data_IF_712288359477
#
_entry.id   IF_712288359477
#
_cell.length_a   1.000
_cell.length_b   1.000
_cell.length_c   1.000
_cell.angle_alpha   90.00
_cell.angle_beta   90.00
_cell.angle_gamma   90.00
#
_symmetry.space_group_name_H-M   'P 1'
#
loop_
_entity.id
_entity.type
_entity.pdbx_description
1 polymer ?
#
# COMPACT_ATOMS: atom_id res chain seq x y z
N UNK A 1 -27.78 9.14 6.03
CA UNK A 1 -26.98 9.07 6.14
C UNK A 1 -25.64 8.45 5.05
N UNK A 2 -24.66 8.90 4.40
CA UNK A 2 -24.09 8.44 3.43
C UNK A 2 -22.57 8.51 4.01
N UNK A 3 -21.83 7.01 4.63
CA UNK A 3 -20.56 7.41 5.08
C UNK A 3 -19.91 7.59 4.20
N UNK A 4 -18.93 8.07 4.69
CA UNK A 4 -17.53 8.95 3.81
C UNK A 4 -16.81 7.38 3.85
N UNK A 5 -16.79 6.93 2.61
CA UNK A 5 -15.53 5.75 2.38
C UNK A 5 -14.37 6.94 2.63
N UNK A 6 -13.24 6.33 2.87
CA UNK A 6 -12.02 6.93 2.81
C UNK A 6 -11.57 6.86 1.71
N UNK A 7 -11.81 7.59 0.44
CA UNK A 7 -11.02 7.50 -1.17
C UNK A 7 -9.54 8.06 -1.38
N UNK A 8 -8.57 6.70 -1.55
CA UNK A 8 -7.49 6.69 -1.67
C UNK A 8 -7.46 6.95 -2.64
N UNK A 9 -6.82 8.37 -2.89
CA UNK A 9 -6.06 9.01 -4.42
C UNK A 9 -5.02 7.93 -4.36
N UNK A 10 -4.75 8.07 -6.01
CA UNK A 10 -3.27 7.36 -6.47
C UNK A 10 -2.49 7.83 -7.64
N UNK A 11 -2.05 7.31 -8.29
CA UNK A 11 -1.05 7.91 -9.47
C UNK A 11 -0.43 6.26 -9.87
N UNK A 12 -0.59 5.81 -11.55
CA UNK A 12 -0.23 5.00 -11.89
C UNK A 12 0.50 5.20 -13.30
N UNK A 13 1.46 4.71 -13.63
CA UNK A 13 1.79 4.75 -14.98
C UNK A 13 2.00 3.63 -15.72
N UNK A 14 1.55 2.91 -17.09
CA UNK A 14 1.47 1.52 -17.76
C UNK A 14 1.33 2.18 -18.81
N UNK A 15 1.18 0.91 -19.80
CA UNK A 15 0.69 0.46 -20.81
C UNK A 15 -0.79 0.07 -21.45
N UNK A 16 -1.45 1.17 -21.83
CA UNK A 16 -2.73 0.91 -22.38
C UNK A 16 -3.15 -0.68 -23.33
N UNK A 17 -3.44 -1.92 -22.56
CA UNK A 17 -3.79 -2.56 -23.38
C UNK A 17 -4.88 -2.68 -24.39
N UNK A 18 -5.61 -2.07 -23.36
CA UNK A 18 -7.31 -2.34 -24.58
C UNK A 18 -7.98 -0.63 -23.81
N UNK A 19 -8.74 -0.50 -24.63
CA UNK A 19 -10.30 0.55 -24.66
C UNK A 19 -11.21 0.38 -24.86
N UNK A 20 -12.43 0.98 -23.90
CA UNK A 20 -13.65 0.24 -24.56
C UNK A 20 -14.68 1.94 -24.10
N UNK A 21 -15.49 2.38 -25.11
CA UNK A 21 -15.96 3.73 -25.36
C UNK A 21 -17.25 3.31 -24.79
N UNK A 22 -18.27 4.03 -24.02
CA UNK A 22 -19.43 4.33 -24.07
C UNK A 22 -19.64 5.67 -23.84
N UNK A 23 -21.12 5.98 -23.71
CA UNK A 23 -21.84 7.11 -23.76
C UNK A 23 -21.24 7.96 -22.71
N UNK A 24 -21.01 7.62 -21.50
CA UNK A 24 -20.65 8.51 -20.14
C UNK A 24 -19.08 8.20 -20.05
N UNK A 25 -18.86 7.53 -20.78
CA UNK A 25 -17.41 7.16 -20.23
C UNK A 25 -16.22 6.19 -21.01
N UNK A 26 -15.35 6.27 -20.72
CA UNK A 26 -14.02 5.48 -21.48
C UNK A 26 -13.51 4.73 -20.50
N UNK A 27 -13.17 3.32 -20.84
CA UNK A 27 -12.53 2.43 -19.93
C UNK A 27 -11.49 1.83 -20.82
N UNK A 28 -9.93 2.01 -19.60
CA UNK A 28 -8.60 1.54 -19.88
C UNK A 28 -8.75 0.36 -19.48
N UNK A 29 -7.86 -0.83 -20.27
CA UNK A 29 -7.20 -1.66 -19.24
C UNK A 29 -5.43 -1.36 -19.50
N UNK A 30 -5.20 -1.11 -18.63
CA UNK A 30 -3.74 -0.14 -18.14
C UNK A 30 -2.77 -1.46 -17.23
N UNK A 31 -2.00 -1.82 -17.84
CA UNK A 31 -0.68 -2.49 -17.53
C UNK A 31 0.28 -1.88 -17.13
N UNK A 32 1.01 -2.28 -15.63
CA UNK A 32 2.11 -2.00 -15.43
C UNK A 32 3.60 -2.93 -15.18
N UNK A 33 2.99 -3.95 -15.63
CA UNK A 33 3.68 -5.42 -15.35
C UNK A 33 3.81 -5.56 -14.33
N UNK A 34 3.01 -5.27 -12.79
CA UNK A 34 2.82 -5.57 -11.84
C UNK A 34 2.06 -6.80 -10.90
N UNK A 35 1.10 -7.01 -12.20
CA UNK A 35 0.29 -7.62 -11.70
C UNK A 35 -0.93 -7.88 -12.83
N UNK A 36 -2.20 -8.26 -13.09
CA UNK A 36 -3.03 -8.44 -13.98
C UNK A 36 -3.49 -7.13 -14.28
N UNK A 37 -4.11 -6.45 -15.54
CA UNK A 37 -4.03 -5.04 -16.20
C UNK A 37 -5.34 -4.79 -15.42
N UNK A 38 -4.86 -3.23 -14.34
CA UNK A 38 -5.79 -2.38 -14.23
C UNK A 38 -7.20 -2.01 -14.73
N UNK A 39 -8.08 -1.98 -14.23
CA UNK A 39 -9.30 -1.24 -14.75
C UNK A 39 -9.76 0.52 -14.81
N UNK A 40 -9.45 0.90 -15.35
CA UNK A 40 -10.03 2.55 -15.32
C UNK A 40 -10.33 3.14 -16.10
N UNK A 41 -11.81 3.83 -15.59
CA UNK A 41 -13.23 4.35 -15.73
C UNK A 41 -12.63 6.02 -15.59
N UNK A 42 -12.85 6.87 -16.47
CA UNK A 42 -12.79 8.08 -17.34
C UNK A 42 -14.15 8.58 -17.70
N UNK A 43 -14.77 9.58 -16.97
CA UNK A 43 -15.95 9.85 -17.21
C UNK A 43 -15.25 11.23 -17.78
N UNK A 44 -16.12 10.91 -19.23
CA UNK A 44 -15.74 11.84 -20.29
C UNK A 44 -16.90 13.67 -20.34
N UNK A 45 -16.08 13.97 -20.93
CA UNK A 45 -16.63 15.22 -20.98
C UNK A 45 -16.37 15.49 -22.66
N UNK A 46 -17.17 16.35 -23.37
CA UNK A 46 -17.19 16.40 -24.65
C UNK A 46 -15.88 16.62 -25.25
N UNK A 47 -14.37 17.04 -24.98
CA UNK A 47 -13.42 17.11 -25.18
C UNK A 47 -12.18 15.28 -24.90
N UNK A 48 -12.57 14.62 -24.57
CA UNK A 48 -11.50 13.46 -24.40
C UNK A 48 -11.20 12.73 -25.58
N UNK A 49 -9.81 13.03 -25.82
CA UNK A 49 -9.40 11.68 -26.91
C UNK A 49 -9.00 10.71 -26.74
N UNK A 50 -9.65 9.90 -27.79
CA UNK A 50 -8.97 8.36 -27.71
C UNK A 50 -7.94 8.35 -27.66
N UNK A 51 -7.63 7.03 -26.89
CA UNK A 51 -5.73 6.53 -26.49
C UNK A 51 -5.59 5.26 -27.13
N UNK A 52 -4.95 5.25 -27.73
CA UNK A 52 -4.92 3.88 -28.79
C UNK A 52 -3.77 3.14 -27.60
N UNK A 53 -4.05 1.49 -27.58
CA UNK A 53 -3.54 0.39 -27.35
C UNK A 53 -2.06 0.74 -27.55
N UNK A 54 -1.22 0.42 -26.64
CA UNK A 54 0.27 0.15 -26.89
C UNK A 54 0.74 2.13 -26.41
N UNK A 55 0.17 2.67 -25.85
CA UNK A 55 0.23 4.38 -25.68
C UNK A 55 0.48 4.23 -24.00
N UNK A 56 2.06 4.30 -23.44
CA UNK A 56 1.92 4.88 -22.14
C UNK A 56 1.55 5.76 -21.63
N UNK A 57 0.20 5.54 -20.37
CA UNK A 57 -0.17 6.33 -19.88
C UNK A 57 0.27 6.80 -18.63
N UNK A 58 -0.13 8.17 -17.56
CA UNK A 58 -0.26 8.37 -16.08
C UNK A 58 -1.03 8.71 -16.01
N UNK A 59 -1.59 7.95 -15.13
CA UNK A 59 -3.66 8.30 -14.51
C UNK A 59 -3.91 8.52 -13.20
N UNK A 60 -4.77 9.49 -12.98
CA UNK A 60 -4.41 9.95 -11.63
C UNK A 60 -5.83 9.71 -11.34
N UNK A 61 -6.22 9.08 -9.61
CA UNK A 61 -7.61 8.82 -9.75
C UNK A 61 -7.95 8.61 -8.14
N UNK A 62 -8.74 7.94 -7.82
CA UNK A 62 -9.57 7.43 -6.83
C UNK A 62 -9.53 5.36 -6.74
N UNK A 63 -9.01 4.91 -6.62
CA UNK A 63 -9.05 3.72 -6.05
C UNK A 63 -10.85 3.36 -5.21
N UNK A 64 -11.36 2.35 -6.11
CA UNK A 64 -12.52 1.65 -5.74
C UNK A 64 -12.50 0.44 -5.75
N UNK A 65 -13.86 -0.01 -5.15
CA UNK A 65 -13.13 -1.75 -4.80
C UNK A 65 -13.07 -2.31 -3.81
N UNK A 66 -13.91 -4.16 -3.49
CA UNK A 66 -12.89 -4.79 -2.66
C UNK A 66 -11.75 -5.71 -3.07
N UNK A 67 -11.68 -6.35 -2.67
CA UNK A 67 -10.41 -7.67 -2.75
C UNK A 67 -10.42 -8.05 -3.94
N UNK A 68 -11.72 -8.52 -4.81
CA UNK A 68 -11.82 -9.33 -6.02
C UNK A 68 -11.59 -8.36 -6.85
N UNK A 69 -11.97 -6.85 -7.45
CA UNK A 69 -12.17 -6.15 -8.56
C UNK A 69 -12.18 -4.82 -7.98
N UNK A 70 -10.68 -4.21 -8.15
CA UNK A 70 -10.41 -2.77 -8.05
C UNK A 70 -10.47 -1.53 -9.77
N UNK A 71 -11.06 -0.90 -9.06
CA UNK A 71 -11.47 -0.02 -10.38
C UNK A 71 -10.55 1.35 -10.30
N UNK A 72 -9.74 1.96 -10.83
CA UNK A 72 -9.20 3.11 -10.66
C UNK A 72 -10.49 4.34 -11.26
N UNK A 73 -10.84 5.24 -10.80
CA UNK A 73 -12.09 6.34 -11.02
C UNK A 73 -10.90 7.17 -11.31
N UNK A 74 -10.27 7.32 -12.50
CA UNK A 74 -9.71 8.82 -13.50
C UNK A 74 -10.35 9.86 -13.20
N UNK A 75 -9.50 10.94 -12.59
CA UNK A 75 -9.59 12.13 -12.72
C UNK A 75 -8.60 12.94 -14.04
N UNK A 76 -7.76 12.43 -14.07
CA UNK A 76 -6.69 12.89 -15.39
C UNK A 76 -5.96 11.22 -15.75
N UNK A 77 -6.32 10.95 -16.95
CA UNK A 77 -5.56 10.42 -18.11
C UNK A 77 -4.84 11.06 -19.02
N UNK A 78 -3.15 11.26 -19.09
CA UNK A 78 -2.66 12.02 -20.41
C UNK A 78 -1.39 10.44 -21.01
N UNK A 79 -1.16 10.83 -21.91
CA UNK A 79 -0.11 10.11 -22.69
C UNK A 79 1.09 10.33 -21.89
N UNK A 80 1.90 9.47 -21.71
CA UNK A 80 3.31 10.25 -21.28
C UNK A 80 4.30 10.89 -22.53
N UNK A 81 4.75 12.04 -22.68
CA UNK A 81 5.71 12.46 -24.03
C UNK A 81 6.63 12.21 -23.06
N UNK A 82 7.29 11.75 -22.53
CA UNK A 82 8.80 11.23 -21.99
C UNK A 82 9.08 10.04 -21.59
N UNK A 83 9.68 8.90 -22.20
CA UNK A 83 9.61 7.47 -21.56
C UNK A 83 10.75 7.55 -20.21
N UNK A 84 10.95 8.61 -19.58
CA UNK A 84 11.88 8.88 -18.82
C UNK A 84 10.96 8.89 -17.40
N UNK A 85 9.88 9.43 -17.27
CA UNK A 85 8.97 9.76 -16.35
C UNK A 85 8.24 7.82 -16.18
N UNK A 86 8.58 6.80 -16.47
CA UNK A 86 8.32 5.21 -16.53
C UNK A 86 9.63 5.42 -15.04
N UNK A 87 10.59 5.34 -15.07
CA UNK A 87 11.93 5.10 -14.82
C UNK A 87 11.21 5.99 -13.26
N UNK A 88 11.36 7.48 -13.35
CA UNK A 88 11.00 8.35 -12.38
C UNK A 88 9.69 7.98 -11.30
N UNK A 89 8.88 7.55 -12.34
CA UNK A 89 7.72 6.83 -11.58
C UNK A 89 7.65 5.41 -10.72
N UNK A 90 8.70 4.62 -11.05
CA UNK A 90 8.97 3.52 -10.27
C UNK A 90 9.89 4.62 -8.89
N UNK A 91 10.78 4.88 -9.12
CA UNK A 91 11.36 5.86 -7.72
C UNK A 91 10.17 6.07 -6.68
N UNK A 92 9.46 7.08 -7.63
CA UNK A 92 8.51 7.99 -7.05
C UNK A 92 7.56 6.61 -5.86
N UNK A 93 7.19 5.59 -6.39
CA UNK A 93 6.64 4.78 -5.78
C UNK A 93 7.43 4.02 -4.87
N UNK A 94 8.53 4.06 -5.27
CA UNK A 94 9.15 3.21 -3.68
C UNK A 94 9.63 3.92 -2.85
N UNK A 95 9.57 5.40 -2.78
CA UNK A 95 9.86 6.53 -2.39
C UNK A 95 8.76 6.55 -1.55
N UNK A 96 7.43 6.90 -2.04
CA UNK A 96 6.52 6.84 -1.43
C UNK A 96 6.22 6.01 -0.30
N UNK A 97 6.17 4.42 -0.84
CA UNK A 97 6.57 3.25 -0.07
C UNK A 97 7.47 3.49 1.16
N UNK A 98 8.53 3.93 0.87
CA UNK A 98 9.24 3.76 2.22
C UNK A 98 8.74 5.18 2.85
N UNK A 99 8.33 6.20 2.43
CA UNK A 99 7.73 7.16 3.44
C UNK A 99 6.66 7.03 4.11
N UNK A 100 5.53 5.94 3.81
CA UNK A 100 4.25 5.28 4.09
C UNK A 100 4.55 4.32 5.10
N UNK A 101 5.60 3.73 4.61
CA UNK A 101 5.88 1.79 4.97
C UNK A 101 7.14 1.21 5.24
N UNK A 102 8.09 2.39 4.84
CA UNK A 102 9.24 2.00 4.93
C UNK A 102 9.61 2.70 6.38
N UNK A 103 10.97 2.28 7.04
CA UNK A 103 11.82 3.36 7.74
C UNK A 103 12.67 4.22 6.97
N UNK A 104 13.37 5.13 7.85
CA UNK A 104 14.73 5.49 7.40
C UNK A 104 16.32 4.68 7.50
N UNK A 105 16.04 4.04 6.11
CA UNK A 105 17.39 3.49 5.87
C UNK A 105 18.48 4.45 6.52
N UNK A 106 19.02 3.86 7.59
CA UNK A 106 20.87 4.73 7.82
C UNK A 106 21.69 4.32 6.67
N UNK A 107 21.71 4.68 5.62
CA UNK A 107 22.64 4.74 4.63
C UNK A 107 23.80 5.30 5.03
N UNK A 108 24.33 4.39 6.05
CA UNK A 108 26.02 5.01 6.81
C UNK A 108 26.67 3.74 6.05
N UNK A 109 27.24 4.48 5.12
CA UNK A 109 28.58 3.12 4.41
C UNK A 109 29.66 3.20 4.72
N UNK A 110 29.54 3.21 6.45
CA UNK A 110 30.78 2.67 7.13
C UNK A 110 30.94 1.57 7.44
N UNK A 111 31.56 0.21 7.18
CA UNK A 111 31.08 -0.87 8.29
C UNK A 111 32.16 -1.03 8.78
N UNK A 112 31.78 -0.39 10.47
CA UNK A 112 32.10 -0.81 11.61
C UNK A 112 30.76 -1.77 12.27
N UNK A 113 31.44 -3.01 11.85
CA UNK A 113 30.50 -4.63 12.55
C UNK A 113 30.43 -4.47 14.09
N UNK A 114 29.06 -4.48 14.08
CA UNK A 114 28.30 -5.11 15.60
C UNK A 114 27.65 -6.19 14.78
N UNK A 115 27.40 -7.32 15.48
CA UNK A 115 26.63 -8.16 15.47
C UNK A 115 24.85 -8.16 15.68
N UNK A 116 24.14 -7.28 14.82
CA UNK A 116 22.78 -7.02 15.53
C UNK A 116 21.98 -5.27 15.38
N UNK A 117 22.06 -4.97 14.13
CA UNK A 117 21.62 -3.68 13.66
C UNK A 117 20.16 -3.79 12.70
N UNK A 118 19.60 -4.53 13.59
CA UNK A 118 18.08 -3.81 12.73
C UNK A 118 18.05 -2.37 13.28
N UNK A 119 17.12 -1.96 12.00
CA UNK A 119 17.07 -0.25 12.46
C UNK A 119 15.86 -0.19 13.58
N UNK A 120 16.39 0.86 14.42
CA UNK A 120 15.46 1.16 15.41
C UNK A 120 14.90 2.35 14.87
N UNK A 121 13.44 2.48 15.20
CA UNK A 121 12.59 3.50 14.86
C UNK A 121 13.00 4.84 16.72
N UNK A 122 12.70 5.67 15.90
CA UNK A 122 12.43 7.29 17.11
C UNK A 122 11.82 6.69 18.49
N UNK A 123 11.31 5.25 18.28
CA UNK A 123 10.41 4.78 20.04
C UNK A 123 11.21 3.50 20.06
N UNK A 124 12.53 3.10 19.49
CA UNK A 124 13.29 2.04 20.00
C UNK A 124 12.65 0.88 19.41
N UNK A 125 11.77 0.83 18.72
CA UNK A 125 11.43 -0.30 17.98
C UNK A 125 12.18 -0.88 16.63
N UNK A 126 12.63 -2.24 16.08
CA UNK A 126 12.84 -2.59 14.61
C UNK A 126 11.55 -2.45 14.08
N UNK A 127 12.34 -2.64 12.67
CA UNK A 127 11.42 -2.49 11.51
C UNK A 127 10.43 -3.17 11.58
N UNK A 128 10.12 -4.23 12.01
CA UNK A 128 9.26 -5.23 11.90
C UNK A 128 8.15 -5.30 12.94
N UNK A 129 8.90 -4.85 14.24
CA UNK A 129 8.22 -4.61 15.13
C UNK A 129 6.79 -3.46 15.11
N UNK A 130 7.77 -2.52 14.82
CA UNK A 130 6.44 -1.28 14.27
C UNK A 130 5.26 -1.23 13.14
N UNK A 131 5.34 -2.64 12.49
CA UNK A 131 4.51 -2.55 11.58
C UNK A 131 3.40 -3.35 12.15
N UNK A 132 4.24 -4.42 13.04
CA UNK A 132 3.30 -5.52 13.96
C UNK A 132 2.31 -4.77 14.39
N UNK A 133 3.29 -3.67 15.36
CA UNK A 133 2.29 -2.56 16.57
C UNK A 133 1.31 -1.80 15.51
N UNK A 134 1.61 -1.55 14.23
CA UNK A 134 1.19 -0.43 13.61
C UNK A 134 -0.47 -1.24 13.12
N UNK A 135 -0.15 -2.04 12.92
CA UNK A 135 -1.41 -3.22 12.64
C UNK A 135 -2.40 -3.49 13.07
N UNK A 136 -1.61 -3.62 14.86
CA UNK A 136 -2.37 -3.92 15.76
C UNK A 136 -3.37 -2.57 16.03
N UNK A 137 -2.88 -2.05 16.10
CA UNK A 137 -3.74 -0.19 16.13
C UNK A 137 -4.53 0.19 15.43
N UNK A 138 -4.47 -0.12 14.38
CA UNK A 138 -5.43 -0.23 13.22
C UNK A 138 -6.77 -0.64 13.66
N UNK A 139 -6.87 -1.81 14.01
CA UNK A 139 -7.81 -2.72 14.89
C UNK A 139 -7.97 -2.15 16.44
N UNK A 140 -7.30 -1.28 17.01
CA UNK A 140 -7.64 -0.96 18.04
C UNK A 140 -9.34 -0.56 18.84
N UNK A 141 -10.07 -0.12 17.52
CA UNK A 141 -11.46 0.22 17.72
C UNK A 141 -12.08 -1.37 17.59
N UNK A 142 -11.56 -2.26 17.44
CA UNK A 142 -12.29 -3.84 17.35
C UNK A 142 -12.77 -4.17 18.99
N UNK A 143 -13.78 -5.13 19.13
CA UNK A 143 -13.68 -4.70 20.71
C UNK A 143 -12.64 -6.35 21.09
N UNK A 144 -12.30 -7.34 20.45
CA UNK A 144 -11.42 -8.18 20.52
C UNK A 144 -10.23 -7.90 20.29
N UNK A 145 -9.75 -7.10 19.75
CA UNK A 145 -8.73 -6.71 18.87
C UNK A 145 -8.39 -7.43 17.49
N UNK A 146 -7.09 -7.74 17.26
CA UNK A 146 -6.26 -8.72 16.15
C UNK A 146 -5.82 -10.12 16.46
N UNK A 147 -6.38 -11.32 15.50
CA UNK A 147 -6.15 -12.42 15.64
C UNK A 147 -4.73 -12.73 14.98
N UNK A 148 -3.72 -13.92 15.14
CA UNK A 148 -2.39 -13.77 14.77
C UNK A 148 -2.83 -14.59 13.38
N UNK A 149 -3.50 -15.16 13.01
CA UNK A 149 -4.06 -15.42 11.68
C UNK A 149 -3.83 -14.35 10.51
N UNK A 150 -5.09 -13.33 11.14
CA UNK A 150 -5.40 -12.37 10.50
C UNK A 150 -4.40 -11.38 10.41
N UNK A 151 -3.46 -11.05 11.56
CA UNK A 151 -2.21 -10.45 12.00
C UNK A 151 -1.55 -11.07 10.44
N UNK A 152 -1.32 -12.22 10.17
CA UNK A 152 -0.29 -12.94 9.33
C UNK A 152 -0.90 -12.97 7.46
N UNK A 153 -1.94 -12.44 7.63
CA UNK A 153 -2.62 -12.47 5.99
C UNK A 153 -2.69 -10.61 5.88
N UNK A 154 -2.61 -10.15 7.01
CA UNK A 154 -2.20 -8.57 6.61
C UNK A 154 -0.53 -8.61 6.79
N UNK A 155 0.03 -8.84 7.12
CA UNK A 155 1.46 -9.18 7.01
C UNK A 155 2.16 -10.12 6.52
N UNK A 156 1.84 -10.31 5.17
CA UNK A 156 2.23 -11.84 4.00
C UNK A 156 3.61 -11.51 3.82
N UNK A 157 4.00 -10.61 3.60
CA UNK A 157 5.54 -10.61 3.55
C UNK A 157 6.40 -11.38 4.87
N UNK A 158 6.05 -11.23 5.82
CA UNK A 158 6.95 -11.42 7.09
C UNK A 158 6.82 -12.96 7.21
N UNK A 159 8.33 -13.70 7.71
CA UNK A 159 8.16 -15.08 7.90
C UNK A 159 7.38 -14.60 9.14
N UNK A 160 6.49 -16.51 9.58
CA UNK A 160 6.08 -16.46 10.89
C UNK A 160 6.76 -16.31 12.14
N UNK A 161 8.30 -16.80 11.86
CA UNK A 161 9.14 -16.27 12.95
C UNK A 161 9.51 -15.04 13.15
N UNK A 162 9.55 -14.54 12.59
CA UNK A 162 9.48 -12.88 12.52
C UNK A 162 8.08 -12.11 13.16
N UNK A 163 7.52 -12.37 12.44
CA UNK A 163 6.05 -12.44 13.62
C UNK A 163 6.01 -12.59 14.97
N UNK A 164 5.91 -13.58 15.43
CA UNK A 164 6.26 -14.57 16.76
C UNK A 164 7.23 -13.38 17.58
N UNK A 165 8.76 -13.43 17.05
CA UNK A 165 9.60 -12.65 17.80
C UNK A 165 8.55 -11.10 18.32
N UNK A 166 8.43 -10.26 17.20
CA UNK A 166 7.88 -9.48 16.96
C UNK A 166 6.79 -9.09 17.95
N UNK A 167 5.81 -10.25 18.33
CA UNK A 167 4.88 -9.88 18.93
C UNK A 167 5.30 -10.60 20.50
N UNK A 168 6.39 -11.28 20.55
CA UNK A 168 7.01 -11.51 22.07
C UNK A 168 7.15 -10.33 22.63
N UNK A 169 8.02 -9.71 22.20
CA UNK A 169 8.95 -8.66 22.32
C UNK A 169 7.87 -7.29 22.76
N UNK A 170 7.36 -7.26 22.36
CA UNK A 170 5.76 -5.91 22.09
C UNK A 170 5.12 -6.30 23.23
N UNK A 171 4.57 -7.75 23.51
CA UNK A 171 4.24 -7.79 24.69
C UNK A 171 5.09 -7.69 25.60
N UNK A 172 6.47 -8.30 26.12
CA UNK A 172 7.47 -7.74 26.55
C UNK A 172 7.41 -6.28 27.17
N UNK A 173 7.43 -5.17 26.16
CA UNK A 173 7.94 -3.96 26.59
C UNK A 173 6.59 -3.31 26.66
N UNK A 174 5.22 -4.08 27.04
CA UNK A 174 4.38 -3.76 27.01
C UNK A 174 3.70 -2.82 26.19
N UNK A 175 3.80 -2.77 24.70
CA UNK A 175 3.23 -1.79 23.77
C UNK A 175 1.99 -2.44 23.30
N UNK A 176 1.66 -4.11 23.12
CA UNK A 176 0.57 -4.84 22.90
C UNK A 176 0.44 -5.44 24.44
N UNK A 177 -1.18 -5.88 24.58
CA UNK A 177 -1.57 -6.68 25.35
C UNK A 177 -2.04 -7.94 25.14
N UNK A 178 -2.50 -8.89 25.44
CA UNK A 178 -3.35 -10.36 25.00
C UNK A 178 -5.06 -10.18 25.49
N UNK A 179 -6.12 -10.42 24.31
CA UNK A 179 -7.52 -9.69 25.07
C UNK A 179 -8.62 -11.17 25.40
N UNK A 180 -8.92 -11.46 24.49
CA UNK A 180 -10.03 -13.13 24.27
C UNK A 180 -9.27 -13.97 25.03
N UNK A 181 -7.79 -14.40 23.92
CA UNK A 181 -6.79 -15.43 24.41
C UNK A 181 -5.54 -15.04 24.29
N UNK A 182 -4.74 -15.88 24.07
CA UNK A 182 -3.15 -15.87 24.03
C UNK A 182 -2.67 -15.58 22.75
N UNK A 183 -4.13 -15.51 21.28
CA UNK A 183 -4.10 -15.11 20.09
C UNK A 183 -4.24 -13.97 19.80
N UNK A 184 -5.02 -13.49 20.30
CA UNK A 184 -4.91 -12.12 20.45
C UNK A 184 -4.84 -10.56 20.78
N UNK A 185 -4.49 -9.86 20.17
CA UNK A 185 -3.71 -8.75 20.10
C UNK A 185 -4.16 -7.92 20.21
N UNK A 186 -4.38 -6.11 21.03
CA UNK A 186 -4.22 -4.96 21.55
C UNK A 186 -3.59 -4.29 21.48
N UNK A 187 -3.31 -2.98 21.29
CA UNK A 187 -2.42 -1.85 21.74
C UNK A 187 -2.72 -1.52 22.80
N UNK A 188 -1.60 -1.26 24.02
CA UNK A 188 -1.76 -0.68 25.10
C UNK A 188 -2.27 1.07 25.56
N UNK A 189 -1.63 1.88 23.73
CA UNK A 189 -2.03 3.04 23.58
C UNK A 189 -2.79 3.24 22.54
N UNK A 190 -3.59 4.73 22.60
CA UNK A 190 -5.22 4.44 21.89
C UNK A 190 -4.94 5.49 20.69
#
# INVERSE_FOLDING_TARGET
MTTAQATTKVSVVGVVRRSAHYDTNVQYCVDDMTGPPLLVKQWVGEEATPICPGTYVKVTGCLRGGSDQKVLLALNVRCLQELNEITSHMMEVVQAHMQLFGKAFDVNMNPTAGPGAGGVLPIGLSTIQGEVLHVIRTYAASGDGIGIHELKTQLGFLSSTDLRTSLAFLLNEGHIFSTVDQHHFKSTEH
#
